data_IF_180180677023
#
_entry.id   IF_180180677023
#
_cell.length_a   1.000
_cell.length_b   1.000
_cell.length_c   1.000
_cell.angle_alpha   90.00
_cell.angle_beta   90.00
_cell.angle_gamma   90.00
#
_symmetry.space_group_name_H-M   'P 1'
#
loop_
_entity.id
_entity.type
_entity.pdbx_description
1 polymer ?
#
# COMPACT_ATOMS: atom_id res chain seq x y z
N UNK A 1 -29.84 -13.51 -25.86
CA UNK A 1 -29.93 -12.81 -24.60
C UNK A 1 -29.58 -13.45 -23.69
N UNK A 2 -28.28 -13.50 -22.41
CA UNK A 2 -28.04 -14.44 -21.67
C UNK A 2 -29.20 -14.68 -20.87
N UNK A 3 -29.24 -15.68 -19.80
CA UNK A 3 -30.10 -15.39 -18.96
C UNK A 3 -30.04 -15.02 -17.60
N UNK A 4 -30.66 -14.98 -16.67
CA UNK A 4 -30.04 -14.11 -15.59
C UNK A 4 -29.31 -14.87 -14.61
N UNK A 5 -29.09 -16.22 -14.65
CA UNK A 5 -27.77 -17.01 -13.87
C UNK A 5 -26.26 -16.46 -14.54
N UNK A 6 -26.37 -15.99 -15.91
CA UNK A 6 -25.01 -15.75 -16.76
C UNK A 6 -25.32 -14.01 -16.26
N UNK A 7 -25.75 -13.07 -16.50
CA UNK A 7 -25.64 -12.21 -16.12
C UNK A 7 -25.31 -11.95 -14.52
N UNK A 8 -25.72 -12.62 -13.55
CA UNK A 8 -25.16 -12.88 -12.13
C UNK A 8 -23.79 -13.54 -12.24
N UNK A 9 -22.91 -14.07 -12.99
CA UNK A 9 -21.96 -14.15 -12.41
C UNK A 9 -20.91 -13.33 -13.68
N UNK A 10 -21.56 -12.91 -14.67
CA UNK A 10 -20.87 -11.97 -15.38
C UNK A 10 -20.80 -10.67 -14.60
N UNK A 11 -21.67 -10.28 -13.64
CA UNK A 11 -21.38 -9.30 -12.80
C UNK A 11 -20.98 -9.67 -11.59
N UNK A 12 -20.85 -10.25 -10.80
CA UNK A 12 -19.77 -10.94 -9.97
C UNK A 12 -18.41 -10.94 -10.14
N UNK A 13 -17.98 -11.52 -11.68
CA UNK A 13 -16.58 -11.46 -12.25
C UNK A 13 -16.19 -10.75 -12.04
N UNK A 14 -17.11 -9.31 -13.03
CA UNK A 14 -16.60 -7.46 -13.12
C UNK A 14 -16.19 -7.19 -11.48
N UNK A 15 -16.99 -7.19 -10.83
CA UNK A 15 -16.93 -6.42 -9.30
C UNK A 15 -15.78 -7.28 -9.03
N UNK A 16 -15.49 -8.52 -9.01
CA UNK A 16 -14.37 -8.99 -8.08
C UNK A 16 -12.69 -8.68 -8.81
N UNK A 17 -12.83 -8.41 -10.47
CA UNK A 17 -12.07 -8.02 -10.87
C UNK A 17 -11.45 -6.51 -10.75
N UNK A 18 -12.84 -5.25 -10.95
CA UNK A 18 -12.78 -4.69 -10.26
C UNK A 18 -11.72 -3.84 -8.69
N UNK A 19 -12.55 -4.57 -7.98
CA UNK A 19 -11.97 -5.02 -6.60
C UNK A 19 -10.57 -5.21 -6.30
N UNK A 20 -10.04 -6.32 -7.61
CA UNK A 20 -8.48 -6.98 -7.31
C UNK A 20 -7.62 -5.96 -7.80
N UNK A 21 -8.58 -4.61 -8.90
CA UNK A 21 -7.67 -3.61 -9.36
C UNK A 21 -7.62 -2.71 -8.56
N UNK A 22 -8.11 -2.05 -7.73
CA UNK A 22 -8.42 -0.87 -6.98
C UNK A 22 -7.68 -1.09 -5.93
N UNK A 23 -8.10 -2.77 -4.77
CA UNK A 23 -7.44 -2.50 -3.76
C UNK A 23 -5.52 -2.38 -3.56
N UNK A 24 -4.82 -2.87 -4.63
CA UNK A 24 -3.22 -2.72 -4.64
C UNK A 24 -3.71 -1.01 -4.65
N UNK A 25 -4.20 -0.26 -5.16
CA UNK A 25 -3.94 1.44 -5.03
C UNK A 25 -4.02 1.88 -3.36
N UNK A 26 -5.19 1.25 -2.42
CA UNK A 26 -5.71 1.47 -1.36
C UNK A 26 -4.74 1.28 -0.52
N UNK A 27 -3.32 0.34 -0.75
CA UNK A 27 -2.10 0.22 -0.08
C UNK A 27 -1.45 0.35 0.03
N UNK A 28 -0.98 1.90 -0.97
CA UNK A 28 -0.01 2.59 -0.73
C UNK A 28 -0.09 3.42 0.61
N UNK A 29 1.23 3.39 0.98
CA UNK A 29 1.19 4.43 2.40
C UNK A 29 1.21 6.21 1.43
N UNK A 30 -0.35 6.93 2.71
CA UNK A 30 -0.42 7.90 1.44
C UNK A 30 1.51 9.09 1.63
N UNK A 31 1.06 9.94 0.55
CA UNK A 31 2.33 10.73 0.34
C UNK A 31 3.01 11.68 1.72
N UNK A 32 4.21 11.27 1.99
CA UNK A 32 4.30 12.09 3.98
C UNK A 32 4.83 10.74 4.65
N UNK A 33 4.99 9.60 4.15
CA UNK A 33 4.27 8.45 5.46
C UNK A 33 5.82 7.50 4.74
N UNK A 34 6.90 8.28 4.05
CA UNK A 34 7.78 7.65 3.92
C UNK A 34 9.07 7.48 4.52
N UNK A 35 9.71 6.20 5.00
CA UNK A 35 10.15 5.79 5.98
C UNK A 35 11.68 6.60 6.08
N UNK A 36 12.39 7.46 6.67
CA UNK A 36 13.60 7.78 7.06
C UNK A 36 14.43 7.29 7.09
N UNK A 37 15.38 6.99 6.18
CA UNK A 37 16.62 6.44 5.73
C UNK A 37 17.91 7.27 6.34
N UNK A 38 18.80 6.73 7.62
CA UNK A 38 19.46 7.05 8.68
C UNK A 38 21.00 7.37 7.27
N UNK A 39 21.53 8.44 7.50
CA UNK A 39 22.63 8.77 6.61
C UNK A 39 23.81 7.91 6.66
N UNK A 40 24.04 7.78 8.25
CA UNK A 40 25.58 7.19 8.97
C UNK A 40 25.40 5.63 8.66
N UNK A 41 24.15 4.94 8.74
CA UNK A 41 24.49 3.80 9.26
C UNK A 41 23.09 2.89 8.02
N UNK A 42 22.57 3.12 6.95
CA UNK A 42 21.83 2.99 6.34
C UNK A 42 20.43 2.34 6.78
N UNK A 43 20.06 2.57 8.55
CA UNK A 43 18.76 1.97 8.73
C UNK A 43 17.43 2.50 8.15
N UNK A 44 16.57 1.72 8.68
CA UNK A 44 15.07 2.77 8.02
C UNK A 44 14.45 2.65 8.98
N UNK A 45 14.11 4.07 9.36
CA UNK A 45 13.39 4.33 10.63
C UNK A 45 11.95 5.41 10.48
N UNK A 46 11.36 5.32 11.23
CA UNK A 46 9.73 5.32 11.34
C UNK A 46 9.96 7.30 10.42
N UNK A 47 8.66 7.51 10.14
CA UNK A 47 8.74 8.62 9.33
C UNK A 47 8.75 9.95 10.38
N UNK A 48 8.70 9.90 11.21
CA UNK A 48 8.82 10.79 12.52
C UNK A 48 10.21 10.92 13.40
N UNK A 49 10.67 9.93 13.32
CA UNK A 49 11.99 9.36 13.81
C UNK A 49 12.85 10.31 13.78
N UNK A 50 13.43 11.57 14.89
CA UNK A 50 14.24 12.24 14.79
C UNK A 50 15.71 11.55 15.54
N UNK A 51 16.07 10.50 15.50
CA UNK A 51 17.20 10.22 16.30
C UNK A 51 17.14 8.66 15.88
N UNK A 52 18.25 7.97 14.94
CA UNK A 52 18.21 6.86 14.74
C UNK A 52 18.33 5.32 15.96
N UNK A 53 17.51 4.58 15.63
CA UNK A 53 17.11 3.65 16.43
C UNK A 53 18.84 2.91 16.95
N UNK A 54 19.35 2.52 15.70
CA UNK A 54 20.28 1.57 15.07
C UNK A 54 21.95 2.31 16.07
N UNK A 55 22.17 3.59 16.01
CA UNK A 55 23.33 4.02 15.70
C UNK A 55 22.89 5.39 16.14
N UNK A 56 21.89 5.93 16.74
CA UNK A 56 21.75 7.05 17.60
C UNK A 56 21.99 8.57 17.02
N UNK A 57 22.29 8.74 15.75
CA UNK A 57 22.26 9.53 15.24
C UNK A 57 21.30 10.23 14.74
N UNK A 58 21.38 12.26 14.42
CA UNK A 58 20.06 12.64 14.03
C UNK A 58 19.96 12.27 12.61
N UNK A 59 18.58 12.40 12.46
CA UNK A 59 17.65 11.64 11.40
C UNK A 59 17.57 12.63 10.09
#
# INVERSE_FOLDING_TARGET
MGGPLFMAVAFSAIGLWIVLLILPGLRRPPPGFEPRVCPQCSQSNETEAVVCEKCGAAL
#
